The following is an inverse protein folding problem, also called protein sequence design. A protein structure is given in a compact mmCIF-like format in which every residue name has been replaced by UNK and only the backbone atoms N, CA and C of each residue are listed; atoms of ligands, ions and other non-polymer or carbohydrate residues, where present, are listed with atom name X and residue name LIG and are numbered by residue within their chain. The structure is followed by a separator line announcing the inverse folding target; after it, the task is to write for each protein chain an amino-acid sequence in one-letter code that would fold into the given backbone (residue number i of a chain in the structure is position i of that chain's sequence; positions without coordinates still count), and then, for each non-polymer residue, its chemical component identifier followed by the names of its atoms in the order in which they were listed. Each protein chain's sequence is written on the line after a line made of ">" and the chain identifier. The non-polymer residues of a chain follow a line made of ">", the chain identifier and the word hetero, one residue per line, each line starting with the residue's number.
data_IF_896404751646
#
_entry.id   IF_896404751646
#
_cell.length_a   1.000
_cell.length_b   1.000
_cell.length_c   1.000
_cell.angle_alpha   90.00
_cell.angle_beta   90.00
_cell.angle_gamma   90.00
#
_symmetry.space_group_name_H-M   'P 1'
#
loop_
_entity.id
_entity.type
_entity.pdbx_description
1 polymer ?
#
# COMPACT_ATOMS: atom_id res chain seq x y z
N UNK A 1 18.72 0.81 -2.25
CA UNK A 1 17.29 1.49 -2.02
C UNK A 1 17.71 3.03 -1.69
N UNK A 2 18.46 2.64 -0.26
CA UNK A 2 18.45 4.08 -0.04
C UNK A 2 19.62 4.99 -0.13
N UNK A 3 20.80 4.12 -0.59
CA UNK A 3 21.89 5.23 -0.92
C UNK A 3 22.97 3.87 -1.31
N UNK A 4 23.59 4.92 -2.56
CA UNK A 4 24.87 3.96 -3.27
C UNK A 4 25.95 4.36 -2.66
N UNK A 5 26.70 3.32 -2.33
CA UNK A 5 28.17 3.74 -1.24
C UNK A 5 29.43 4.13 -1.89
N UNK A 6 29.65 3.53 -3.28
CA UNK A 6 30.40 3.31 -3.97
C UNK A 6 30.67 4.72 -4.44
N UNK A 7 29.29 5.52 -5.05
CA UNK A 7 29.31 7.07 -5.57
C UNK A 7 29.07 7.99 -5.02
N UNK A 8 28.15 7.94 -3.56
CA UNK A 8 27.47 8.63 -3.03
C UNK A 8 26.39 9.25 -3.62
N UNK A 9 25.84 8.95 -4.40
CA UNK A 9 24.42 8.77 -5.35
C UNK A 9 23.27 8.64 -4.57
N UNK A 10 22.59 9.66 -4.56
CA UNK A 10 21.09 9.11 -4.03
C UNK A 10 20.66 8.09 -4.73
N UNK A 11 19.87 7.57 -3.59
CA UNK A 11 19.04 5.80 -4.05
C UNK A 11 17.92 6.23 -4.62
N UNK A 12 17.27 5.10 -4.90
CA UNK A 12 15.77 4.96 -5.26
C UNK A 12 15.03 5.50 -5.04
N UNK A 13 14.87 5.55 -4.19
CA UNK A 13 13.46 6.27 -3.29
C UNK A 13 13.64 8.00 -3.35
N UNK A 14 14.31 8.42 -3.66
CA UNK A 14 15.11 10.00 -3.78
C UNK A 14 14.51 10.51 -5.47
N UNK A 15 14.30 9.14 -6.47
CA UNK A 15 14.38 9.56 -7.38
C UNK A 15 13.33 9.26 -8.76
N UNK A 16 12.27 8.79 -7.86
CA UNK A 16 10.92 7.77 -8.32
C UNK A 16 9.98 8.03 -7.63
N UNK A 17 8.70 8.22 -7.80
CA UNK A 17 7.27 7.90 -7.15
C UNK A 17 6.92 6.57 -6.46
N UNK A 18 8.10 6.18 -6.92
CA UNK A 18 7.40 4.18 -6.73
C UNK A 18 8.48 3.37 -6.75
N UNK A 19 8.61 2.61 -6.00
CA UNK A 19 9.85 1.46 -5.56
C UNK A 19 9.30 0.39 -5.30
N UNK A 20 9.19 -0.36 -6.63
CA UNK A 20 8.89 -1.97 -6.16
C UNK A 20 9.96 -2.52 -6.14
N UNK A 21 9.52 -3.99 -5.56
CA UNK A 21 9.97 -5.07 -4.73
C UNK A 21 9.20 -5.89 -5.57
N UNK A 22 9.72 -6.36 -6.60
CA UNK A 22 9.38 -7.66 -6.99
C UNK A 22 9.91 -9.10 -6.56
N UNK A 23 9.49 -10.45 -6.41
CA UNK A 23 9.70 -11.65 -5.69
C UNK A 23 9.91 -11.22 -4.26
N UNK A 24 9.13 -10.84 -3.32
CA UNK A 24 9.68 -10.30 -2.47
C UNK A 24 10.21 -11.45 -1.49
N UNK A 25 9.53 -12.92 -1.89
CA UNK A 25 10.51 -14.09 -1.31
C UNK A 25 11.80 -14.37 -1.20
N UNK A 26 12.45 -14.01 -2.62
CA UNK A 26 13.76 -14.30 -2.65
C UNK A 26 14.62 -13.13 -2.04
N UNK A 27 14.39 -11.97 -1.44
CA UNK A 27 15.01 -11.22 -1.33
C UNK A 27 15.87 -11.76 0.27
N UNK A 28 16.89 -11.19 0.34
CA UNK A 28 17.57 -11.29 1.26
C UNK A 28 17.91 -10.29 2.01
N UNK A 29 17.37 -10.70 3.47
CA UNK A 29 18.20 -9.23 4.25
C UNK A 29 19.53 -9.24 4.50
N UNK A 30 19.98 -7.96 4.19
CA UNK A 30 21.26 -7.85 5.01
C UNK A 30 21.70 -8.74 6.49
N UNK A 31 22.96 -9.21 6.68
CA UNK A 31 23.29 -9.72 7.67
C UNK A 31 23.51 -8.78 8.93
N UNK A 32 23.15 -7.32 8.82
CA UNK A 32 23.53 -6.25 10.21
C UNK A 32 22.06 -5.74 10.17
N UNK A 33 20.71 -6.24 9.38
CA UNK A 33 19.55 -6.08 9.80
C UNK A 33 18.77 -4.15 9.25
N UNK A 34 20.10 -3.77 8.84
CA UNK A 34 20.08 -2.36 8.26
C UNK A 34 19.20 -1.78 7.62
N UNK A 35 18.80 -2.73 6.59
CA UNK A 35 17.51 -2.20 5.29
C UNK A 35 16.30 -2.16 6.11
N UNK A 36 16.15 -3.52 6.69
CA UNK A 36 14.87 -3.57 7.51
C UNK A 36 14.58 -1.98 8.37
N UNK A 37 15.69 -1.90 9.46
CA UNK A 37 15.53 -0.88 9.90
C UNK A 37 15.31 0.21 9.06
N UNK A 38 15.88 0.90 7.74
CA UNK A 38 15.86 1.62 7.25
C UNK A 38 14.34 1.89 6.43
N UNK A 39 13.67 0.69 6.41
CA UNK A 39 12.50 0.43 5.61
C UNK A 39 11.45 0.88 6.86
N UNK A 40 11.57 0.91 7.93
CA UNK A 40 10.80 0.83 9.29
C UNK A 40 10.75 2.62 9.51
N UNK A 41 12.36 3.28 9.36
CA UNK A 41 12.00 4.68 9.55
C UNK A 41 11.27 5.30 8.57
N UNK A 42 11.57 4.74 7.00
CA UNK A 42 10.99 5.44 5.62
C UNK A 42 9.78 5.20 5.96
N UNK A 43 9.07 4.25 6.07
CA UNK A 43 7.31 4.02 5.90
C UNK A 43 6.64 4.84 7.22
N UNK A 44 7.49 4.92 8.26
CA UNK A 44 6.74 5.79 9.58
C UNK A 44 6.98 7.35 8.81
N UNK A 45 8.30 7.67 8.34
CA UNK A 45 8.58 9.36 8.57
C UNK A 45 8.66 9.67 7.06
N UNK A 46 8.82 8.83 6.13
CA UNK A 46 9.77 9.13 4.62
C UNK A 46 10.39 9.73 4.37
N UNK A 47 11.60 9.22 5.78
CA UNK A 47 12.87 10.02 5.91
C UNK A 47 13.69 8.69 5.89
N UNK A 48 15.01 8.87 5.84
CA UNK A 48 15.89 7.56 6.10
C UNK A 48 17.60 8.48 6.60
N UNK A 49 18.38 7.70 6.53
CA UNK A 49 19.64 7.95 6.73
C UNK A 49 20.84 7.48 5.43
N UNK A 50 21.73 9.04 5.58
CA UNK A 50 22.20 9.21 4.47
C UNK A 50 23.73 9.64 5.00
N UNK A 51 24.88 8.30 5.23
CA UNK A 51 26.01 8.65 6.05
C UNK A 51 25.69 8.81 7.39
N UNK A 52 25.84 10.68 7.89
CA UNK A 52 26.14 11.19 8.68
C UNK A 52 24.50 11.87 8.95
N UNK A 53 23.93 12.10 7.92
CA UNK A 53 23.14 13.04 7.69
C UNK A 53 21.53 12.36 7.34
N UNK A 54 19.97 13.23 7.49
CA UNK A 54 18.64 12.54 7.28
C UNK A 54 18.68 13.39 6.18
N UNK A 55 17.65 12.72 5.06
CA UNK A 55 17.56 13.14 4.03
C UNK A 55 15.84 12.72 3.95
N UNK A 56 15.02 13.11 3.25
CA UNK A 56 13.13 13.12 3.03
C UNK A 56 13.42 12.25 1.75
N UNK A 57 12.22 11.81 1.29
CA UNK A 57 12.00 11.26 -0.34
C UNK A 57 10.25 10.79 0.15
N UNK A 58 9.68 10.95 -0.80
CA UNK A 58 8.09 10.55 -1.35
C UNK A 58 7.69 9.31 -2.07
N UNK A 59 8.69 8.42 -2.35
CA UNK A 59 8.18 7.53 -2.91
C UNK A 59 6.90 6.55 -2.10
N UNK A 60 6.20 6.28 -3.06
CA UNK A 60 5.58 4.75 -2.57
C UNK A 60 6.25 3.52 -2.56
N UNK A 61 5.97 2.56 -1.67
CA UNK A 61 6.03 1.68 -2.12
C UNK A 61 5.55 0.00 -2.22
N UNK A 62 5.38 -0.64 -3.22
CA UNK A 62 5.14 -1.81 -3.45
C UNK A 62 6.04 -3.22 -2.99
N UNK A 63 4.85 -4.04 -2.72
CA UNK A 63 5.95 -5.68 -2.71
C UNK A 63 5.07 -6.34 -3.41
N UNK A 64 5.38 -6.84 -4.03
CA UNK A 64 5.20 -8.01 -5.08
C UNK A 64 5.91 -9.52 -4.27
N UNK A 65 4.50 -10.39 -3.70
CA UNK A 65 4.91 -11.59 -3.36
C UNK A 65 4.08 -12.67 -4.03
N UNK A 66 4.72 -13.63 -4.26
CA UNK A 66 3.76 -14.84 -4.55
C UNK A 66 3.23 -15.08 -3.15
N UNK A 67 1.85 -15.96 -3.25
CA UNK A 67 1.54 -16.99 -2.18
C UNK A 67 0.83 -18.41 -2.59
N UNK A 68 1.02 -19.21 -1.67
CA UNK A 68 0.45 -20.30 -2.50
C UNK A 68 -0.63 -20.59 -2.11
N UNK A 69 -1.51 -21.27 -3.20
CA UNK A 69 -3.46 -21.12 -3.29
C UNK A 69 -3.53 -23.15 -3.44
N UNK A 70 -4.59 -23.24 -2.75
CA UNK A 70 -5.36 -24.52 -2.89
C UNK A 70 -6.13 -24.81 -4.80
N UNK A 71 -6.86 -25.39 -4.67
CA UNK A 71 -7.30 -26.01 -5.95
C UNK A 71 -8.54 -24.99 -6.10
N UNK A 72 -8.99 -24.51 -4.94
CA UNK A 72 -10.38 -23.39 -4.98
C UNK A 72 -9.40 -21.95 -5.43
N UNK A 73 -8.34 -21.97 -5.59
CA UNK A 73 -7.32 -20.81 -5.30
C UNK A 73 -7.57 -19.89 -4.29
N UNK A 74 -7.92 -20.34 -3.09
CA UNK A 74 -7.93 -19.75 -1.89
C UNK A 74 -6.22 -19.27 -1.53
N UNK A 75 -5.75 -18.98 -0.39
CA UNK A 75 -4.71 -19.52 0.12
C UNK A 75 -4.64 -20.08 0.90
N UNK A 76 -3.86 -21.22 0.96
CA UNK A 76 -3.55 -22.44 1.83
C UNK A 76 -3.40 -21.85 3.09
N UNK A 77 -2.51 -21.17 3.52
CA UNK A 77 -2.52 -20.48 4.73
C UNK A 77 -3.39 -19.38 5.33
N UNK A 78 -3.96 -19.05 5.03
CA UNK A 78 -5.21 -17.75 5.13
C UNK A 78 -4.96 -17.93 6.78
N UNK A 79 -5.73 -19.17 7.68
CA UNK A 79 -5.70 -19.32 9.35
C UNK A 79 -4.36 -18.61 9.98
N UNK A 80 -2.94 -19.79 9.34
CA UNK A 80 -2.14 -19.05 9.73
C UNK A 80 -1.77 -17.47 9.65
N UNK A 81 -1.81 -16.55 8.63
CA UNK A 81 -1.57 -15.51 8.18
C UNK A 81 -0.47 -15.72 6.64
N UNK A 82 -1.20 -14.78 5.23
CA UNK A 82 -0.34 -15.02 4.68
C UNK A 82 1.21 -14.49 4.68
N UNK A 83 1.58 -13.32 5.71
CA UNK A 83 2.99 -13.30 6.20
C UNK A 83 4.19 -14.18 6.08
N UNK A 84 3.40 -14.98 6.72
CA UNK A 84 4.36 -16.67 6.89
C UNK A 84 4.90 -17.43 5.69
N UNK A 85 4.46 -16.26 4.36
CA UNK A 85 5.14 -16.94 2.96
C UNK A 85 6.48 -16.02 2.60
N UNK A 86 6.49 -14.79 3.58
CA UNK A 86 7.56 -13.72 2.85
C UNK A 86 8.44 -13.78 3.84
N UNK A 87 9.88 -12.85 3.62
CA UNK A 87 10.92 -13.43 4.89
C UNK A 87 10.78 -13.06 5.60
N UNK A 88 11.46 -13.42 7.05
CA UNK A 88 11.18 -13.48 8.21
C UNK A 88 11.19 -12.02 8.43
N UNK A 89 12.58 -10.84 8.08
CA UNK A 89 12.97 -9.30 8.40
C UNK A 89 11.44 -9.18 8.00
N UNK A 90 10.75 -9.32 7.24
CA UNK A 90 9.51 -8.48 6.43
C UNK A 90 8.43 -8.86 7.04
N UNK A 91 8.27 -10.00 8.60
CA UNK A 91 7.01 -10.89 8.94
C UNK A 91 6.97 -9.69 10.36
N UNK A 92 7.66 -8.50 10.40
CA UNK A 92 7.67 -8.00 11.83
C UNK A 92 6.10 -7.17 12.00
N UNK A 93 5.42 -7.35 12.94
CA UNK A 93 4.13 -6.54 13.32
C UNK A 93 4.48 -5.06 12.98
N UNK A 94 5.36 -4.66 13.65
CA UNK A 94 5.74 -3.16 13.34
C UNK A 94 5.78 -3.07 12.05
N UNK A 95 6.58 -3.43 11.14
CA UNK A 95 6.57 -3.11 10.00
C UNK A 95 5.83 -3.57 8.86
N UNK A 96 4.98 -4.92 9.52
CA UNK A 96 3.14 -4.66 8.46
C UNK A 96 2.35 -3.79 8.74
N UNK A 97 2.27 -3.36 10.40
CA UNK A 97 1.24 -2.18 10.43
C UNK A 97 1.16 -0.53 9.69
N UNK A 98 2.67 -0.21 9.10
CA UNK A 98 2.86 0.57 8.49
C UNK A 98 2.33 0.40 6.81
N UNK A 99 2.59 -0.84 6.39
CA UNK A 99 1.83 -0.95 5.23
C UNK A 99 0.15 -0.12 4.99
N UNK A 100 0.41 0.45 4.05
CA UNK A 100 -1.12 0.94 4.23
C UNK A 100 -2.41 0.05 3.63
N UNK A 101 -2.16 -1.16 3.14
CA UNK A 101 -3.24 -2.21 2.09
C UNK A 101 -2.47 -3.22 1.74
N UNK A 102 -3.36 -4.34 1.55
CA UNK A 102 -3.07 -5.69 1.13
C UNK A 102 -3.95 -5.73 0.09
N UNK A 103 -3.23 -5.58 -1.33
CA UNK A 103 -4.25 -5.97 -2.70
C UNK A 103 -4.01 -7.73 -2.72
N UNK A 104 -5.00 -8.02 -2.73
CA UNK A 104 -5.55 -9.79 -2.68
C UNK A 104 -5.89 -9.93 -4.16
N UNK A 105 -4.30 -10.44 -4.76
CA UNK A 105 -3.66 -11.02 -6.15
C UNK A 105 -4.56 -12.62 -6.23
N UNK A 106 -4.92 -12.89 -5.28
CA UNK A 106 -5.80 -14.01 -6.00
C UNK A 106 -7.05 -13.93 -6.33
N UNK A 107 -8.00 -12.62 -5.57
CA UNK A 107 -9.09 -12.39 -5.99
C UNK A 107 -9.02 -11.93 -7.67
N UNK A 108 -8.09 -11.62 -7.84
CA UNK A 108 -7.67 -10.72 -9.29
C UNK A 108 -8.33 -12.54 -10.72
N UNK A 109 -8.60 -12.23 -11.68
CA UNK A 109 -9.10 -12.68 -12.69
C UNK A 109 -7.90 -12.92 -13.32
N UNK A 110 -7.45 -14.10 -13.86
CA UNK A 110 -6.35 -14.42 -14.82
C UNK A 110 -6.60 -13.57 -16.03
N UNK A 111 -5.39 -12.60 -16.71
CA UNK A 111 -5.00 -12.15 -17.83
C UNK A 111 -5.36 -13.43 -19.20
N UNK A 112 -6.12 -12.83 -19.82
CA UNK A 112 -6.82 -13.71 -20.74
C UNK A 112 -6.93 -13.10 -22.21
N UNK A 113 -6.66 -13.93 -23.13
CA UNK A 113 -6.89 -12.58 -24.77
C UNK A 113 -8.36 -12.02 -24.64
N UNK A 114 -9.33 -11.73 -24.01
CA UNK A 114 -10.00 -11.13 -24.19
C UNK A 114 -10.09 -9.94 -22.44
N UNK A 115 -9.23 -10.01 -22.16
CA UNK A 115 -8.31 -9.25 -21.09
C UNK A 115 -8.06 -7.60 -21.30
N UNK A 116 -7.86 -7.42 -22.92
CA UNK A 116 -7.06 -6.03 -23.19
C UNK A 116 -8.42 -5.04 -23.21
N UNK A 117 -8.37 -4.02 -23.06
CA UNK A 117 -9.31 -2.85 -23.79
C UNK A 117 -9.68 -2.74 -25.11
N UNK A 118 -10.69 -2.81 -25.30
CA UNK A 118 -11.64 -2.27 -26.23
C UNK A 118 -11.93 -0.92 -26.36
N UNK A 119 -11.07 -0.19 -25.78
CA UNK A 119 -11.14 1.45 -26.45
C UNK A 119 -10.06 1.48 -26.35
N UNK A 120 -9.99 2.86 -26.45
CA UNK A 120 -8.76 3.70 -26.43
C UNK A 120 -8.30 3.81 -24.75
N UNK A 121 -7.10 4.19 -24.88
CA UNK A 121 -6.48 4.04 -23.62
C UNK A 121 -5.06 5.00 -23.90
N UNK A 122 -4.57 5.74 -22.27
CA UNK A 122 -3.38 6.47 -22.75
C UNK A 122 -1.97 5.76 -23.11
N UNK A 123 -0.97 6.06 -23.76
CA UNK A 123 0.22 5.82 -23.57
C UNK A 123 0.90 5.81 -22.27
N UNK A 124 1.76 5.27 -22.00
CA UNK A 124 1.95 4.80 -19.99
C UNK A 124 2.61 5.66 -19.50
N UNK A 125 4.00 6.72 -20.07
CA UNK A 125 3.93 7.46 -19.90
C UNK A 125 3.77 8.85 -19.63
N UNK A 126 2.71 8.89 -20.68
CA UNK A 126 1.58 10.26 -20.40
C UNK A 126 0.58 10.12 -19.11
N UNK A 127 0.44 8.61 -19.27
CA UNK A 127 -0.49 8.61 -17.48
C UNK A 127 0.17 8.57 -16.29
N UNK A 128 1.49 8.01 -16.40
CA UNK A 128 2.53 8.29 -15.46
C UNK A 128 2.80 9.87 -15.26
N UNK A 129 2.55 10.78 -16.01
CA UNK A 129 2.63 12.03 -15.61
C UNK A 129 1.63 12.78 -14.90
N UNK A 130 0.38 12.14 -15.61
CA UNK A 130 -0.72 12.67 -15.03
C UNK A 130 -1.22 12.40 -13.75
N UNK A 131 -0.72 10.94 -13.61
CA UNK A 131 -0.40 10.75 -12.29
C UNK A 131 0.62 11.35 -10.80
N UNK A 132 1.75 11.58 -11.40
CA UNK A 132 3.01 12.64 -10.87
C UNK A 132 1.97 13.48 -10.35
N UNK A 133 1.26 14.70 -11.72
CA UNK A 133 0.62 15.81 -10.63
C UNK A 133 -0.32 15.99 -9.96
N UNK A 134 -1.26 14.79 -10.75
CA UNK A 134 -2.10 14.71 -9.78
C UNK A 134 -1.70 14.29 -8.33
N UNK A 135 -0.40 13.47 -8.03
CA UNK A 135 -0.47 13.33 -6.69
C UNK A 135 0.07 14.31 -5.63
N UNK A 136 0.29 15.76 -5.86
CA UNK A 136 0.47 16.93 -5.32
C UNK A 136 -1.16 17.13 -4.84
N UNK A 137 -1.87 17.17 -5.27
CA UNK A 137 -3.68 17.96 -5.30
C UNK A 137 -4.03 17.99 -4.31
N UNK A 138 -3.90 19.01 -3.26
CA UNK A 138 -4.73 18.45 -1.98
C UNK A 138 -6.18 18.48 -2.18
N UNK A 139 -6.58 19.11 -2.84
CA UNK A 139 -8.39 18.60 -3.13
C UNK A 139 -9.22 17.42 -3.07
N UNK A 140 -8.55 16.62 -3.21
CA UNK A 140 -8.66 14.90 -3.34
C UNK A 140 -8.49 14.56 -1.84
N UNK A 141 -7.66 15.17 -0.94
CA UNK A 141 -7.21 14.31 0.53
C UNK A 141 -8.65 15.31 1.35
N UNK A 142 -8.61 16.68 0.68
CA UNK A 142 -9.58 17.70 1.60
C UNK A 142 -11.36 16.78 1.13
N UNK A 143 -11.21 16.48 0.14
CA UNK A 143 -12.50 15.61 -0.49
C UNK A 143 -12.83 14.72 0.34
N UNK A 144 -11.66 13.57 0.73
CA UNK A 144 -11.82 12.66 1.21
C UNK A 144 -12.19 12.76 2.98
N UNK A 145 -11.13 14.10 3.68
CA UNK A 145 -11.64 14.13 4.97
C UNK A 145 -12.52 14.35 5.50
N UNK A 146 -13.39 15.28 4.30
CA UNK A 146 -14.78 15.90 4.92
C UNK A 146 -16.03 14.80 4.48
N UNK A 147 -15.45 14.10 3.78
CA UNK A 147 -16.66 13.11 3.30
C UNK A 147 -17.00 11.64 4.06
N UNK A 148 -15.99 11.30 4.33
CA UNK A 148 -15.47 10.06 4.87
C UNK A 148 -15.72 10.02 6.56
N UNK A 149 -16.64 8.86 6.68
CA UNK A 149 -17.18 8.68 7.97
C UNK A 149 -16.71 7.09 8.27
N UNK A 150 -16.24 7.31 9.40
CA UNK A 150 -15.50 5.87 9.62
C UNK A 150 -16.16 5.29 10.99
N UNK A 151 -16.43 4.18 11.24
CA UNK A 151 -16.90 3.46 12.55
C UNK A 151 -16.13 2.37 13.49
N UNK A 152 -15.38 2.67 14.60
CA UNK A 152 -14.34 1.86 14.96
C UNK A 152 -13.07 1.80 14.60
N UNK A 153 -12.86 2.84 14.01
CA UNK A 153 -11.29 3.35 13.36
C UNK A 153 -10.56 4.35 14.27
N UNK A 154 -10.10 3.80 15.47
CA UNK A 154 -9.79 4.14 16.40
C UNK A 154 -8.18 4.95 16.33
N UNK A 155 -7.16 3.75 15.60
CA UNK A 155 -6.19 4.27 15.40
C UNK A 155 -5.66 4.60 14.15
N UNK A 156 -4.46 5.64 14.34
CA UNK A 156 -4.30 6.91 13.54
C UNK A 156 -3.82 6.54 12.68
N UNK A 157 -2.54 4.81 12.34
CA UNK A 157 -2.26 4.58 11.44
C UNK A 157 -3.49 4.13 10.70
N UNK A 158 -4.41 3.54 10.65
CA UNK A 158 -5.15 2.89 9.95
C UNK A 158 -6.41 3.93 9.44
N UNK A 159 -6.34 4.97 10.07
CA UNK A 159 -6.89 6.24 9.47
C UNK A 159 -6.25 6.99 8.04
N UNK A 160 -5.31 7.27 8.89
CA UNK A 160 -4.43 7.86 7.80
C UNK A 160 -4.50 6.82 6.28
N UNK A 161 -3.74 5.77 6.33
CA UNK A 161 -3.97 4.64 5.38
C UNK A 161 -5.10 4.83 4.76
N UNK A 162 -6.39 4.73 5.21
CA UNK A 162 -7.59 4.92 4.93
C UNK A 162 -7.94 5.84 3.85
N UNK A 163 -7.36 7.22 4.61
CA UNK A 163 -7.41 8.26 3.75
C UNK A 163 -6.77 7.87 2.57
N UNK A 164 -5.17 7.52 2.55
CA UNK A 164 -4.71 7.86 1.23
C UNK A 164 -4.74 6.75 0.27
N UNK A 165 -5.31 6.02 0.88
CA UNK A 165 -6.15 4.97 -0.60
C UNK A 165 -7.43 5.26 -0.86
N UNK A 166 -7.98 5.97 -0.12
CA UNK A 166 -9.05 6.53 -0.74
C UNK A 166 -9.24 7.58 -1.20
N UNK A 167 -8.24 8.25 -1.54
CA UNK A 167 -7.97 9.92 -2.19
C UNK A 167 -7.10 9.00 -3.50
N UNK A 168 -6.19 8.10 -3.19
CA UNK A 168 -5.70 7.69 -4.48
C UNK A 168 -6.57 7.06 -5.58
N UNK A 169 -7.86 6.07 -5.17
CA UNK A 169 -8.87 5.88 -5.54
C UNK A 169 -9.71 7.07 -6.30
N UNK A 170 -10.31 7.47 -5.63
CA UNK A 170 -10.63 9.16 -6.02
C UNK A 170 -10.22 9.84 -7.52
N UNK A 171 -8.47 9.91 -7.01
CA UNK A 171 -8.05 10.76 -8.07
C UNK A 171 -7.68 9.40 -9.60
N UNK A 172 -7.96 8.37 -9.46
CA UNK A 172 -8.13 7.67 -10.47
C UNK A 172 -9.12 7.31 -11.24
N UNK A 173 -10.80 7.16 -10.17
CA UNK A 173 -11.99 7.00 -10.35
C UNK A 173 -12.67 8.10 -11.39
N UNK A 174 -12.33 9.02 -10.06
CA UNK A 174 -13.24 10.35 -10.72
C UNK A 174 -11.71 11.71 -10.57
N UNK A 175 -11.07 11.53 -11.09
CA UNK A 175 -10.23 12.93 -11.86
C UNK A 175 -10.85 14.03 -11.61
N UNK A 176 -11.91 14.46 -11.73
CA UNK A 176 -12.42 15.58 -12.35
C UNK A 176 -13.52 16.09 -10.61
N UNK A 177 -13.42 15.37 -9.69
CA UNK A 177 -14.38 15.13 -8.80
C UNK A 177 -15.69 15.40 -8.90
N UNK A 178 -16.48 14.93 -9.79
CA UNK A 178 -17.68 14.65 -10.05
C UNK A 178 -17.58 13.31 -9.89
N UNK A 179 -18.00 12.97 -8.58
CA UNK A 179 -18.45 11.61 -7.91
C UNK A 179 -19.90 12.40 -6.52
N UNK A 180 -20.88 11.02 -6.74
CA UNK A 180 -21.83 11.39 -5.92
C UNK A 180 -21.39 10.70 -4.16
N UNK A 181 -22.07 10.76 -2.95
CA UNK A 181 -21.36 10.42 -2.05
C UNK A 181 -21.86 8.85 -2.45
N UNK A 182 -22.50 8.28 -2.77
CA UNK A 182 -22.62 6.74 -2.78
C UNK A 182 -21.52 6.31 -3.65
N UNK A 183 -21.29 6.84 -4.61
CA UNK A 183 -20.08 6.23 -5.51
C UNK A 183 -18.31 6.54 -4.77
N UNK A 184 -18.54 7.45 -3.97
CA UNK A 184 -17.86 7.81 -3.60
C UNK A 184 -17.19 6.99 -2.17
N UNK A 185 -18.26 6.58 -2.26
CA UNK A 185 -18.42 5.45 -0.46
C UNK A 185 -18.03 4.21 -1.34
N UNK A 186 -18.61 3.74 -2.52
CA UNK A 186 -19.07 2.39 -2.92
C UNK A 186 -17.86 2.04 -3.89
N UNK A 187 -16.85 3.31 -4.16
CA UNK A 187 -15.79 2.77 -5.43
C UNK A 187 -14.45 3.30 -4.68
N UNK A 188 -14.60 4.04 -3.67
CA UNK A 188 -13.45 4.71 -3.05
C UNK A 188 -13.11 4.57 -1.78
N UNK A 189 -13.82 4.50 -0.61
CA UNK A 189 -13.79 4.06 0.61
C UNK A 189 -13.91 2.50 1.23
N UNK A 190 -14.95 1.96 0.73
CA UNK A 190 -15.07 0.52 0.88
C UNK A 190 -14.02 -0.21 0.07
N UNK A 191 -13.67 -0.15 -0.62
CA UNK A 191 -12.30 -0.62 -1.18
C UNK A 191 -11.07 -0.22 -0.28
N UNK A 192 -10.78 1.09 -0.08
CA UNK A 192 -9.59 1.40 0.98
C UNK A 192 -9.63 1.00 2.09
N UNK A 193 -11.13 0.67 2.76
CA UNK A 193 -11.00 0.05 3.72
C UNK A 193 -11.23 -1.60 3.83
N UNK A 194 -11.58 -2.00 2.97
CA UNK A 194 -11.00 -3.84 2.74
C UNK A 194 -9.62 -3.95 2.56
N UNK A 195 -8.57 -3.02 2.19
CA UNK A 195 -7.23 -2.97 1.96
C UNK A 195 -6.63 -3.20 3.07
N UNK A 196 -6.88 -2.14 3.78
CA UNK A 196 -6.70 -1.64 5.33
C UNK A 196 -7.18 -3.17 6.74
N UNK A 197 -8.49 -3.39 6.42
CA UNK A 197 -8.85 -4.44 7.06
C UNK A 197 -7.49 -5.55 6.82
N UNK A 198 -7.43 -5.86 6.06
CA UNK A 198 -6.93 -6.88 5.73
C UNK A 198 -5.46 -6.72 6.56
N UNK A 199 -4.73 -5.52 6.68
CA UNK A 199 -3.61 -5.80 7.30
C UNK A 199 -3.78 -6.22 8.58
N UNK A 200 -5.17 -5.54 9.32
CA UNK A 200 -5.31 -5.47 10.70
C UNK A 200 -5.96 -6.95 11.44
N UNK A 201 -6.60 -7.77 9.99
CA UNK A 201 -6.44 -9.41 10.50
C UNK A 201 -5.03 -10.40 10.21
N UNK A 202 -4.61 -9.39 9.46
CA UNK A 202 -2.97 -10.64 9.89
C UNK A 202 -2.42 -10.23 10.67
N UNK A 203 -2.53 -9.16 11.20
CA UNK A 203 -1.42 -8.69 12.57
C UNK A 203 -2.37 -9.47 13.76
N UNK A 204 -3.24 -9.15 13.54
CA UNK A 204 -4.12 -10.07 15.00
C UNK A 204 -4.32 -11.70 14.85
N UNK A 205 -3.72 -12.46 13.67
CA UNK A 205 -3.44 -13.72 13.52
C UNK A 205 -2.11 -13.86 14.41
N UNK A 206 -1.26 -12.58 13.57
CA UNK A 206 0.24 -12.56 14.02
C UNK A 206 1.11 -12.22 15.67
N UNK A 207 0.02 -11.62 16.20
CA UNK A 207 0.26 -11.02 17.34
C UNK A 207 -0.96 -11.09 18.07
N UNK A 208 -0.94 -11.38 19.23
CA UNK A 208 -2.27 -11.11 20.01
C UNK A 208 -2.30 -9.55 21.07
N UNK A 209 -1.43 -9.08 20.92
CA UNK A 209 -1.40 -7.42 21.47
C UNK A 209 -2.32 -6.78 20.59
N UNK A 210 -2.10 -7.20 19.20
CA UNK A 210 -3.17 -6.81 18.24
C UNK A 210 -4.32 -6.87 18.93
N UNK A 211 -5.11 -6.10 19.06
CA UNK A 211 -7.24 -6.52 18.93
C UNK A 211 -7.47 -6.22 17.63
N UNK A 212 -8.95 -7.65 17.80
CA UNK A 212 -9.19 -7.88 16.50
C UNK A 212 -10.15 -6.84 16.06
N UNK A 213 -10.12 -6.16 14.81
CA UNK A 213 -10.72 -4.65 14.63
C UNK A 213 -11.59 -5.07 13.81
N UNK A 214 -12.78 -4.27 13.77
CA UNK A 214 -13.55 -4.39 12.07
C UNK A 214 -13.67 -2.78 11.80
N UNK A 215 -13.36 -2.38 11.14
CA UNK A 215 -13.13 -1.17 11.03
C UNK A 215 -14.44 -0.98 9.66
N UNK A 216 -15.42 -0.06 9.90
CA UNK A 216 -16.68 -0.09 8.81
C UNK A 216 -17.06 1.54 8.54
N UNK A 217 -17.93 1.43 7.75
CA UNK A 217 -18.14 3.08 7.08
C UNK A 217 -19.53 3.38 7.18
N UNK A 218 -19.58 3.95 7.91
CA UNK A 218 -20.80 4.91 8.21
C UNK A 218 -21.59 4.61 6.93
N UNK A 219 -22.90 4.02 6.85
CA UNK A 219 -23.95 4.65 6.27
C UNK A 219 -24.67 5.72 6.08
N UNK A 220 -24.27 6.53 5.52
CA UNK A 220 -24.51 8.08 5.30
C UNK A 220 -26.36 8.38 4.98
#
# INVERSE_FOLDING_TARGET
>A
MFHHNGNNTPGLVTRYDLVVLDEVQSIQGDSTGELVAGLKVYLESGRFSRGNTEASAEAGFVMLGNITLDEDHNPMYMEDGIFNEIPNFLRETAFIDRLHGIIAGWLMPRISKDTPSKYLGFKGDFFSEVLHNLRSEPQFTDYVNLNMHLLNCNDLRDRKAIVRLATAYLKIIFPDLNVTNEEFVKYCVRPAVDLRQRIRDELYKMDREYAKAKIEVADG
#
